data_IF_688682749104
#
_entry.id   IF_688682749104
#
_cell.length_a   1.000
_cell.length_b   1.000
_cell.length_c   1.000
_cell.angle_alpha   90.00
_cell.angle_beta   90.00
_cell.angle_gamma   90.00
#
_symmetry.space_group_name_H-M   'P 1'
#
loop_
_entity.id
_entity.type
_entity.pdbx_description
1 polymer ?
#
# COMPACT_ATOMS: atom_id res chain seq x y z
N UNK A 1 -4.83 -1.69 18.98
CA UNK A 1 -5.52 -0.34 19.69
C UNK A 1 -6.89 -0.34 19.01
N UNK A 2 -7.13 -0.02 17.71
CA UNK A 2 -7.93 0.56 17.07
C UNK A 2 -9.91 -0.16 17.37
N UNK A 3 -9.17 -1.97 17.27
CA UNK A 3 -9.98 -3.07 17.86
C UNK A 3 -10.58 -3.29 19.55
N UNK A 4 -9.33 -3.18 20.18
CA UNK A 4 -9.77 -2.50 21.68
C UNK A 4 -10.65 -1.42 22.19
N UNK A 5 -10.85 -0.45 21.06
CA UNK A 5 -11.73 0.80 21.48
C UNK A 5 -12.86 0.39 20.65
N UNK A 6 -13.31 -0.65 20.29
CA UNK A 6 -14.59 -1.25 18.97
C UNK A 6 -14.36 -0.98 17.77
N UNK A 7 -13.56 -1.02 17.17
CA UNK A 7 -13.62 -0.79 15.67
C UNK A 7 -13.81 -2.24 15.56
N UNK A 8 -14.59 -2.50 14.30
CA UNK A 8 -14.43 -4.03 13.73
C UNK A 8 -14.87 -4.15 12.06
N UNK A 9 -14.84 -2.88 11.63
CA UNK A 9 -14.72 -3.01 9.96
C UNK A 9 -13.69 -1.93 9.56
N UNK A 10 -12.07 -2.35 8.84
CA UNK A 10 -11.29 -1.91 8.94
C UNK A 10 -10.89 -1.84 7.84
N UNK A 11 -10.13 -0.96 6.77
CA UNK A 11 -9.89 -0.70 5.64
C UNK A 11 -8.20 -0.51 5.90
N UNK A 12 -7.36 -1.52 5.88
CA UNK A 12 -6.17 -1.43 5.54
C UNK A 12 -5.56 -1.47 4.52
N UNK A 13 -4.78 -0.11 4.03
CA UNK A 13 -4.40 0.65 3.00
C UNK A 13 -2.83 0.08 2.55
N UNK A 14 -2.31 -0.51 1.62
CA UNK A 14 -1.12 -0.58 1.10
C UNK A 14 -0.16 0.52 0.63
N UNK A 15 0.97 0.63 0.86
CA UNK A 15 1.62 1.68 0.42
C UNK A 15 1.49 1.68 -0.78
N UNK A 16 1.31 2.92 -1.65
CA UNK A 16 1.74 3.18 -3.19
C UNK A 16 2.30 3.42 -3.72
N UNK A 17 3.31 3.31 -5.06
CA UNK A 17 3.82 3.32 -5.49
C UNK A 17 5.11 4.46 -5.08
N UNK A 18 5.91 4.78 -3.86
CA UNK A 18 5.95 5.65 -3.33
C UNK A 18 7.29 5.71 -4.34
N UNK A 19 8.26 5.30 -4.58
CA UNK A 19 9.55 5.93 -5.72
C UNK A 19 9.18 6.56 -6.85
N UNK A 20 7.56 6.72 -7.57
CA UNK A 20 7.36 7.33 -8.42
C UNK A 20 6.98 8.97 -8.13
N UNK A 21 6.82 8.98 -6.44
CA UNK A 21 5.80 10.32 -6.49
C UNK A 21 6.74 11.57 -6.80
N UNK A 22 6.22 13.01 -6.71
CA UNK A 22 6.95 13.99 -7.63
C UNK A 22 7.95 14.44 -6.55
N UNK A 23 8.12 14.36 -5.19
CA UNK A 23 8.82 14.51 -4.27
C UNK A 23 10.27 13.78 -4.31
N UNK A 24 10.25 12.49 -4.66
CA UNK A 24 10.58 11.26 -4.30
C UNK A 24 11.75 11.67 -5.65
N UNK A 25 11.22 11.62 -7.03
CA UNK A 25 11.58 12.08 -8.30
C UNK A 25 12.45 13.34 -8.44
N UNK A 26 11.88 14.44 -7.88
CA UNK A 26 12.70 15.39 -7.62
C UNK A 26 13.90 15.75 -6.45
N UNK A 27 13.85 14.62 -5.30
CA UNK A 27 15.20 14.65 -4.47
C UNK A 27 16.06 13.18 -5.12
N UNK A 28 15.66 12.81 -6.22
CA UNK A 28 17.07 11.29 -6.43
C UNK A 28 17.25 12.36 -7.81
N UNK A 29 17.07 12.76 -8.83
CA UNK A 29 17.31 13.43 -9.79
C UNK A 29 17.46 12.58 -10.98
N UNK A 30 16.39 11.51 -11.10
CA UNK A 30 15.86 10.89 -11.92
C UNK A 30 15.96 12.03 -13.26
N UNK A 31 15.67 10.60 -14.55
CA UNK A 31 15.36 11.01 -15.63
C UNK A 31 14.01 10.89 -15.76
N UNK A 32 13.20 10.69 -14.81
CA UNK A 32 11.51 10.44 -14.59
C UNK A 32 11.68 9.00 -14.23
N UNK A 33 12.07 8.38 -14.13
CA UNK A 33 12.20 6.66 -13.91
C UNK A 33 12.08 6.96 -12.12
N UNK A 34 10.91 5.65 -11.62
CA UNK A 34 10.74 5.83 -10.09
C UNK A 34 12.25 5.43 -9.54
N UNK A 35 12.15 5.79 -7.88
CA UNK A 35 13.70 5.29 -7.25
C UNK A 35 13.14 3.77 -6.79
N UNK A 36 13.81 3.02 -8.03
CA UNK A 36 13.68 1.54 -7.65
C UNK A 36 13.97 0.91 -5.87
N UNK A 37 14.93 1.72 -5.80
CA UNK A 37 15.16 1.21 -4.14
C UNK A 37 13.86 1.38 -3.12
N UNK A 38 12.96 2.31 -3.24
CA UNK A 38 12.52 2.32 -2.10
C UNK A 38 11.10 1.90 -3.08
N UNK A 39 10.98 1.44 -3.83
CA UNK A 39 9.46 0.63 -4.54
C UNK A 39 10.02 -0.96 -3.60
N UNK A 40 11.11 -1.48 -4.00
CA UNK A 40 11.46 -3.01 -3.27
C UNK A 40 11.41 -2.74 -1.60
N UNK A 41 11.51 -1.41 -0.88
CA UNK A 41 11.61 -1.50 0.15
C UNK A 41 9.93 -1.47 0.86
N UNK A 42 9.09 -0.70 -0.23
CA UNK A 42 7.39 -0.52 -0.06
C UNK A 42 6.86 -2.01 -0.23
N UNK A 43 7.57 -2.83 -1.68
CA UNK A 43 7.10 -3.96 -1.80
C UNK A 43 7.20 -4.85 -0.82
N UNK A 44 8.47 -5.16 -0.15
CA UNK A 44 8.74 -5.88 1.41
C UNK A 44 8.03 -5.41 2.66
N UNK A 45 7.46 -4.14 2.43
CA UNK A 45 6.32 -3.71 3.71
C UNK A 45 5.03 -4.22 3.39
N UNK A 46 4.50 -4.26 2.06
CA UNK A 46 3.36 -4.80 1.96
C UNK A 46 3.35 -5.73 1.59
N UNK A 47 4.10 -6.80 1.19
CA UNK A 47 3.62 -8.66 1.41
C UNK A 47 3.80 -8.54 2.79
N UNK A 48 4.38 -8.32 3.72
CA UNK A 48 4.26 -8.20 5.52
C UNK A 48 2.96 -8.05 6.01
N UNK A 49 2.70 -6.76 5.45
CA UNK A 49 1.35 -5.82 5.83
C UNK A 49 0.19 -6.79 5.46
N UNK A 50 0.28 -7.64 3.83
CA UNK A 50 -1.20 -8.48 3.49
C UNK A 50 -0.79 -10.10 4.47
N UNK A 51 0.26 -10.16 4.74
CA UNK A 51 0.27 -11.24 5.89
C UNK A 51 -0.09 -11.18 7.36
N UNK A 52 -0.05 -9.89 7.89
CA UNK A 52 -0.66 -9.24 9.05
C UNK A 52 -1.93 -9.46 8.83
N UNK A 53 -2.37 -8.66 7.93
CA UNK A 53 -4.08 -8.44 7.35
C UNK A 53 -4.73 -9.69 7.64
N UNK A 54 -4.30 -10.61 6.64
CA UNK A 54 -4.60 -12.17 7.09
C UNK A 54 -4.59 -12.67 8.57
N UNK A 55 -3.55 -12.67 9.16
CA UNK A 55 -3.35 -12.83 10.55
C UNK A 55 -4.55 -12.34 11.46
N UNK A 56 -4.86 -11.02 11.36
CA UNK A 56 -5.70 -10.39 12.18
C UNK A 56 -7.21 -10.43 11.83
N UNK A 57 -7.41 -10.99 10.64
CA UNK A 57 -8.48 -11.50 10.12
C UNK A 57 -8.64 -13.27 11.34
N UNK A 58 -8.16 -13.62 11.13
CA UNK A 58 -8.42 -14.99 11.77
C UNK A 58 -8.40 -15.01 13.49
N UNK A 59 -7.52 -14.09 13.64
CA UNK A 59 -7.42 -13.67 15.81
C UNK A 59 -8.36 -12.83 16.30
N UNK A 60 -8.98 -11.99 15.50
CA UNK A 60 -9.56 -10.91 16.05
C UNK A 60 -10.95 -11.05 16.07
N UNK A 61 -11.83 -11.74 16.64
CA UNK A 61 -13.45 -12.50 16.51
C UNK A 61 -13.97 -10.94 16.45
N UNK A 62 -15.27 -11.18 15.41
CA UNK A 62 -16.23 -10.29 15.05
C UNK A 62 -15.31 -8.92 14.49
N UNK A 63 -14.17 -8.55 14.08
CA UNK A 63 -13.93 -7.71 13.08
C UNK A 63 -13.62 -8.22 11.58
N UNK A 64 -13.30 -7.28 10.70
CA UNK A 64 -13.34 -7.75 9.28
C UNK A 64 -12.76 -6.64 9.27
N UNK A 65 -11.32 -7.05 8.48
CA UNK A 65 -9.90 -6.01 7.72
C UNK A 65 -9.96 -6.19 6.31
N UNK A 66 -9.83 -5.27 5.59
CA UNK A 66 -10.11 -5.13 4.24
C UNK A 66 -8.68 -5.00 3.35
N UNK A 67 -8.23 -5.36 3.35
CA UNK A 67 -6.64 -5.07 2.25
C UNK A 67 -6.88 -4.37 1.08
N UNK A 68 -6.19 -2.98 1.01
CA UNK A 68 -6.74 -2.05 -0.19
C UNK A 68 -5.51 -2.06 -0.91
N UNK A 69 -5.12 -2.47 -1.86
CA UNK A 69 -4.29 -2.35 -2.94
C UNK A 69 -3.66 -1.31 -3.28
N UNK A 70 -3.16 -0.61 -2.71
CA UNK A 70 -3.18 1.03 -3.82
C UNK A 70 -1.97 1.18 -4.28
N UNK A 71 -0.88 0.32 -4.26
CA UNK A 71 0.41 0.37 -4.88
C UNK A 71 -0.36 -0.40 -6.37
N UNK A 72 -0.90 -1.26 -6.56
CA UNK A 72 -1.49 -2.38 -7.72
C UNK A 72 -2.44 -0.85 -8.39
N UNK A 73 -3.51 -0.44 -7.84
CA UNK A 73 -4.41 0.77 -8.42
C UNK A 73 -3.64 2.08 -8.94
N UNK A 74 -2.73 2.80 -7.94
CA UNK A 74 -2.35 3.62 -8.93
C UNK A 74 -0.83 3.55 -9.66
N UNK A 75 -0.31 1.82 -9.83
CA UNK A 75 0.40 1.82 -10.95
C UNK A 75 -0.29 1.36 -11.86
N UNK A 76 -1.86 0.70 -12.21
CA UNK A 76 -2.11 0.55 -13.24
C UNK A 76 -2.93 2.12 -14.11
N UNK A 77 -3.27 3.21 -12.70
CA UNK A 77 -3.83 4.70 -13.52
C UNK A 77 -2.32 5.32 -13.85
N UNK A 78 -1.13 5.16 -13.78
CA UNK A 78 -0.19 5.25 -14.19
C UNK A 78 0.10 4.41 -15.67
N UNK A 79 0.33 3.39 -15.58
CA UNK A 79 0.00 2.84 -17.09
C UNK A 79 -1.11 3.01 -18.25
N UNK A 80 -2.32 3.28 -17.29
CA UNK A 80 -3.39 3.28 -18.11
C UNK A 80 -4.24 4.54 -17.87
N UNK A 81 -3.43 5.90 -18.25
CA UNK A 81 -4.56 7.10 -17.57
C UNK A 81 -5.63 6.80 -18.16
N UNK A 82 -6.03 6.39 -19.51
CA UNK A 82 -7.13 6.87 -20.64
C UNK A 82 -8.30 5.89 -19.84
N UNK A 83 -8.07 5.03 -18.81
CA UNK A 83 -8.96 4.24 -17.99
C UNK A 83 -10.05 4.59 -17.36
N UNK A 84 -9.37 5.69 -16.87
CA UNK A 84 -10.43 6.34 -15.90
C UNK A 84 -10.57 7.61 -16.11
#
# INVERSE_FOLDING_TARGET
KLYSLGARKIIVANIGPLGCIPSQLAMADTDGSCVERINRAVSAFNERLFELVKNINSTLPGSFFVYQDVYGIFSDIAANPQKY
#
